data_IF_323855833852
#
_entry.id   IF_323855833852
#
_cell.length_a   1.000
_cell.length_b   1.000
_cell.length_c   1.000
_cell.angle_alpha   90.00
_cell.angle_beta   90.00
_cell.angle_gamma   90.00
#
_symmetry.space_group_name_H-M   'P 1'
#
loop_
_entity.id
_entity.type
_entity.pdbx_description
1 polymer ?
#
# COMPACT_ATOMS: atom_id res chain seq x y z
N UNK A 1 12.52 -17.02 -34.33
CA UNK A 1 12.01 -16.98 -32.51
C UNK A 1 12.46 -15.54 -31.98
N UNK A 2 11.13 -14.78 -32.03
CA UNK A 2 11.27 -13.49 -31.15
C UNK A 2 11.39 -14.14 -29.99
N UNK A 3 12.65 -13.15 -29.34
CA UNK A 3 12.95 -13.45 -27.26
C UNK A 3 12.18 -12.22 -27.15
N UNK A 4 11.04 -12.73 -26.41
CA UNK A 4 10.10 -11.47 -25.59
C UNK A 4 11.41 -11.17 -23.95
N UNK A 5 12.09 -10.14 -24.26
CA UNK A 5 12.50 -9.04 -23.29
C UNK A 5 11.88 -8.97 -22.05
N UNK A 6 12.16 -9.76 -20.87
CA UNK A 6 11.74 -9.73 -19.48
C UNK A 6 11.81 -8.89 -18.71
N UNK A 7 10.89 -7.73 -18.85
CA UNK A 7 10.86 -6.49 -18.31
C UNK A 7 11.46 -6.56 -16.90
N UNK A 8 12.44 -6.73 -17.05
CA UNK A 8 12.72 -6.09 -15.16
C UNK A 8 12.60 -4.66 -14.59
N UNK A 9 11.06 -4.81 -14.05
CA UNK A 9 10.90 -3.97 -13.13
C UNK A 9 11.92 -3.49 -11.96
N UNK A 10 12.25 -2.48 -11.84
CA UNK A 10 13.49 -2.26 -10.95
C UNK A 10 12.32 -2.09 -9.04
N UNK A 11 12.76 -2.85 -8.14
CA UNK A 11 12.37 -2.60 -6.85
C UNK A 11 11.41 -1.79 -6.65
N UNK A 12 10.40 -1.66 -6.14
CA UNK A 12 9.63 0.04 -5.09
C UNK A 12 10.87 -0.25 -4.16
N UNK A 13 11.56 1.06 -3.82
CA UNK A 13 12.38 1.18 -2.85
C UNK A 13 11.34 1.84 -1.88
N UNK A 14 10.39 3.03 -2.24
CA UNK A 14 9.74 3.39 -1.55
C UNK A 14 8.51 3.96 -1.53
N UNK A 15 7.46 4.18 -0.83
CA UNK A 15 6.27 4.35 -0.75
C UNK A 15 5.72 5.98 -0.19
N UNK A 16 5.88 6.96 -1.26
CA UNK A 16 5.24 8.29 -0.47
C UNK A 16 3.57 8.22 -1.30
N UNK A 17 2.95 9.38 -0.46
CA UNK A 17 2.20 10.20 -0.17
C UNK A 17 2.14 11.53 0.21
N UNK A 18 0.84 12.40 0.23
CA UNK A 18 0.45 12.96 1.06
C UNK A 18 -0.61 12.73 1.57
N UNK A 19 -0.89 13.03 3.37
CA UNK A 19 -1.40 12.62 4.61
C UNK A 19 -2.15 14.24 5.36
N UNK A 20 -2.90 14.54 4.52
CA UNK A 20 -3.38 15.76 5.32
C UNK A 20 -2.55 17.37 5.37
N UNK A 21 -1.74 17.24 4.22
CA UNK A 21 -0.96 18.03 3.93
C UNK A 21 0.41 18.01 4.52
N UNK A 22 0.86 16.82 4.37
CA UNK A 22 2.41 16.11 5.59
C UNK A 22 2.91 15.36 4.14
N UNK A 23 4.11 15.07 4.03
CA UNK A 23 4.47 14.12 3.49
C UNK A 23 4.69 12.81 4.31
N UNK A 24 4.21 11.90 3.76
CA UNK A 24 4.32 10.34 4.16
C UNK A 24 5.12 9.75 3.32
N UNK A 25 6.75 9.10 4.05
CA UNK A 25 7.62 8.55 3.18
C UNK A 25 7.47 7.11 3.91
N UNK A 26 7.63 5.81 3.25
CA UNK A 26 7.73 4.22 3.74
C UNK A 26 8.52 3.88 3.38
N UNK A 27 9.38 2.39 3.62
CA UNK A 27 10.37 1.94 2.84
C UNK A 27 9.48 1.14 2.56
N UNK A 28 9.66 0.72 1.28
CA UNK A 28 8.63 -0.47 0.77
C UNK A 28 8.79 -1.75 1.49
N UNK A 29 10.57 -2.04 1.82
CA UNK A 29 10.14 -3.26 2.94
C UNK A 29 9.81 -3.19 4.24
N UNK A 30 9.11 -2.08 4.94
CA UNK A 30 8.14 -2.16 5.39
C UNK A 30 6.67 -2.19 5.71
N UNK A 31 6.00 -2.05 4.84
CA UNK A 31 4.81 -2.14 4.19
C UNK A 31 4.56 -3.44 3.43
N UNK A 32 3.38 -3.95 3.55
CA UNK A 32 3.01 -5.38 3.08
C UNK A 32 2.10 -4.76 2.13
N UNK A 33 2.14 -5.35 0.40
CA UNK A 33 1.80 -4.85 -0.63
C UNK A 33 0.07 -5.09 0.00
N UNK A 34 -0.21 -5.66 0.29
CA UNK A 34 -1.69 -5.72 0.86
C UNK A 34 -2.71 -4.80 1.96
N UNK A 35 -1.74 -3.91 2.66
CA UNK A 35 -1.49 -3.14 3.75
C UNK A 35 -2.70 -1.94 2.94
N UNK A 36 -3.96 -1.63 3.19
CA UNK A 36 -4.85 -1.01 2.87
C UNK A 36 -4.12 0.63 3.63
N UNK A 37 -4.87 1.69 3.31
CA UNK A 37 -4.43 3.21 3.65
C UNK A 37 -5.22 3.32 4.70
N UNK A 38 -6.26 2.45 4.75
CA UNK A 38 -6.81 2.74 6.37
C UNK A 38 -6.31 2.00 7.09
N UNK A 39 -5.80 0.83 6.96
CA UNK A 39 -4.70 0.60 8.24
C UNK A 39 -3.63 1.05 8.42
N UNK A 40 -2.81 1.58 7.43
CA UNK A 40 -1.74 2.49 7.50
C UNK A 40 -2.21 3.88 8.14
N UNK A 41 -3.11 4.16 7.75
CA UNK A 41 -3.44 5.74 8.69
C UNK A 41 -4.18 5.50 10.20
N UNK A 42 -4.45 4.10 10.68
CA UNK A 42 -5.06 4.06 11.93
C UNK A 42 -4.05 3.03 13.22
N UNK A 43 -3.12 2.77 12.29
CA UNK A 43 -1.87 2.07 13.02
C UNK A 43 -0.62 2.92 12.96
N UNK A 44 -0.28 3.44 11.87
CA UNK A 44 1.05 4.48 11.70
C UNK A 44 1.38 5.77 11.59
N UNK A 45 -0.72 6.11 12.14
CA UNK A 45 -0.28 7.67 12.37
C UNK A 45 -1.57 7.98 13.42
N UNK A 46 -1.10 9.33 14.43
CA UNK A 46 -1.97 9.31 15.52
C UNK A 46 -3.58 9.78 14.85
N UNK A 47 -3.89 9.81 13.52
CA UNK A 47 -5.12 10.19 13.34
C UNK A 47 -5.89 8.88 12.97
N UNK A 48 -6.98 8.77 14.45
CA UNK A 48 -8.05 7.65 14.40
C UNK A 48 -9.05 7.60 13.76
N UNK A 49 -9.39 8.75 12.95
CA UNK A 49 -10.89 9.60 12.41
C UNK A 49 -11.21 8.28 12.26
N UNK A 50 -10.91 8.25 10.57
CA UNK A 50 -11.19 6.94 9.53
C UNK A 50 -11.21 5.49 9.83
N UNK A 51 -12.72 5.73 9.62
CA UNK A 51 -13.17 4.25 10.11
C UNK A 51 -13.66 3.03 9.11
N UNK A 52 -13.46 1.38 9.22
CA UNK A 52 -14.06 0.78 8.44
C UNK A 52 -15.72 0.54 8.24
N UNK A 53 -16.05 0.41 7.46
CA UNK A 53 -17.75 -0.15 7.47
C UNK A 53 -17.78 -0.76 6.90
N UNK A 54 -19.20 -1.42 6.95
CA UNK A 54 -19.49 -2.38 5.79
C UNK A 54 -19.61 -2.92 4.65
N UNK A 55 -19.28 -1.24 3.79
CA UNK A 55 -18.87 -1.45 2.41
C UNK A 55 -18.02 -0.84 1.96
N UNK A 56 -16.68 -1.24 2.72
CA UNK A 56 -15.13 -1.26 2.11
C UNK A 56 -14.86 -2.74 1.92
N UNK A 57 -14.60 -3.13 0.63
CA UNK A 57 -14.10 -4.21 -0.08
C UNK A 57 -12.80 -5.17 0.78
N UNK A 58 -13.65 -6.13 1.19
CA UNK A 58 -12.98 -7.33 1.61
C UNK A 58 -11.83 -7.53 1.42
N UNK A 59 -10.51 -7.65 1.70
CA UNK A 59 -9.66 -7.94 0.80
C UNK A 59 -9.68 -9.68 0.01
N UNK A 60 -9.65 -9.65 -1.34
CA UNK A 60 -10.23 -10.39 -1.97
C UNK A 60 -9.08 -11.81 -1.55
N UNK A 61 -9.65 -12.34 -0.62
CA UNK A 61 -9.49 -13.78 -0.31
C UNK A 61 -8.71 -15.38 -1.14
N UNK A 62 -9.00 -15.01 -2.26
CA UNK A 62 -8.68 -15.78 -3.48
C UNK A 62 -6.65 -15.44 -4.11
N UNK A 63 -6.00 -16.01 -2.84
CA UNK A 63 -4.67 -16.15 -3.23
C UNK A 63 -5.18 -18.19 -2.74
N UNK A 64 -4.61 -18.75 -4.17
CA UNK A 64 -3.60 -20.16 -4.24
C UNK A 64 -2.70 -20.90 -3.44
#
# INVERSE_FOLDING_TARGET
>A
MMMMKKKVVAPVERVVFALNGERQEVAAADVDPSTTLLEFIRTRTPFKGPKLGCGEEEKDTTNN
#
